data_IF_778840136688
#
_entry.id   IF_778840136688
#
_cell.length_a   1.000
_cell.length_b   1.000
_cell.length_c   1.000
_cell.angle_alpha   90.00
_cell.angle_beta   90.00
_cell.angle_gamma   90.00
#
_symmetry.space_group_name_H-M   'P 1'
#
loop_
_entity.id
_entity.type
_entity.pdbx_description
1 polymer ?
#
# COMPACT_ATOMS: atom_id res chain seq x y z
N UNK A 1 -14.42 -26.30 -1.22
CA UNK A 1 -14.91 -26.27 -0.13
C UNK A 1 -14.53 -25.30 0.99
N UNK A 2 -15.83 -24.70 1.79
CA UNK A 2 -15.58 -23.45 1.97
C UNK A 2 -15.10 -23.45 3.22
N UNK A 3 -15.14 -24.39 4.17
CA UNK A 3 -14.01 -24.08 5.31
C UNK A 3 -12.46 -24.68 5.05
N UNK A 4 -12.33 -25.01 3.78
CA UNK A 4 -10.87 -25.05 3.28
C UNK A 4 -10.18 -23.54 3.48
N UNK A 5 -11.19 -22.89 2.74
CA UNK A 5 -11.24 -21.31 1.82
C UNK A 5 -11.33 -20.53 3.15
N UNK A 6 -11.83 -20.28 4.07
CA UNK A 6 -11.87 -20.15 5.33
C UNK A 6 -10.69 -20.31 6.54
N UNK A 7 -10.34 -21.51 6.73
CA UNK A 7 -9.09 -22.15 7.16
C UNK A 7 -7.57 -21.07 6.65
N UNK A 8 -7.78 -21.77 5.09
CA UNK A 8 -6.39 -20.58 4.96
C UNK A 8 -6.54 -19.10 4.64
N UNK A 9 -7.60 -18.28 4.71
CA UNK A 9 -7.44 -16.83 4.83
C UNK A 9 -7.00 -16.72 6.10
N UNK A 10 -7.95 -17.48 6.96
CA UNK A 10 -7.04 -17.36 8.38
C UNK A 10 -5.78 -17.25 8.58
N UNK A 11 -5.01 -18.51 8.27
CA UNK A 11 -3.25 -18.81 8.41
C UNK A 11 -2.60 -17.27 7.40
N UNK A 12 -3.25 -17.00 6.00
CA UNK A 12 -2.86 -16.28 5.68
C UNK A 12 -3.10 -14.94 6.09
N UNK A 13 -3.92 -14.30 6.79
CA UNK A 13 -3.67 -13.23 7.21
C UNK A 13 -3.19 -13.06 8.39
N UNK A 14 -3.14 -14.30 9.28
CA UNK A 14 -1.86 -14.61 10.59
C UNK A 14 -0.78 -14.40 10.48
N UNK A 15 -0.11 -14.99 8.95
CA UNK A 15 1.23 -15.21 8.39
C UNK A 15 1.30 -13.21 8.05
N UNK A 16 0.42 -12.61 7.07
CA UNK A 16 0.30 -11.45 6.46
C UNK A 16 0.82 -10.40 7.98
N UNK A 17 -0.41 -10.63 9.18
CA UNK A 17 -0.02 -9.55 10.57
C UNK A 17 1.53 -10.43 10.88
N UNK A 18 2.23 -11.10 11.59
CA UNK A 18 3.75 -11.63 11.02
C UNK A 18 4.55 -10.37 10.70
N UNK A 19 4.59 -10.95 9.34
CA UNK A 19 5.39 -10.55 8.58
C UNK A 19 5.84 -8.98 8.42
N UNK A 20 4.20 -8.18 8.75
CA UNK A 20 4.08 -6.98 9.04
C UNK A 20 4.73 -6.33 10.51
N UNK A 21 4.07 -7.11 11.41
CA UNK A 21 4.99 -6.68 12.91
C UNK A 21 6.56 -6.62 12.85
N UNK A 22 7.20 -7.89 11.97
CA UNK A 22 8.18 -8.13 11.90
C UNK A 22 9.26 -6.73 11.14
N UNK A 23 8.65 -6.34 10.16
CA UNK A 23 8.80 -5.67 9.12
C UNK A 23 8.80 -4.38 9.80
N UNK A 24 7.87 -3.80 10.36
CA UNK A 24 7.73 -3.14 11.46
C UNK A 24 8.51 -2.62 12.76
N UNK A 25 9.63 -3.88 13.13
CA UNK A 25 10.34 -4.69 13.77
C UNK A 25 9.79 -3.82 15.48
N UNK A 26 8.64 -4.42 15.62
CA UNK A 26 7.98 -3.96 16.88
C UNK A 26 8.54 -4.79 17.99
N UNK A 27 9.46 -4.95 18.84
CA UNK A 27 9.72 -6.02 19.33
C UNK A 27 9.37 -5.93 21.02
N UNK A 28 8.50 -4.94 21.17
CA UNK A 28 7.33 -4.94 22.68
C UNK A 28 5.79 -5.29 22.07
N UNK A 29 5.66 -6.70 22.61
CA UNK A 29 4.49 -7.96 22.79
C UNK A 29 3.78 -6.86 22.72
N UNK A 30 3.41 -6.07 23.74
CA UNK A 30 2.16 -5.28 23.43
C UNK A 30 1.81 -4.52 22.08
N UNK A 31 2.42 -3.87 21.48
CA UNK A 31 2.50 -3.07 20.18
C UNK A 31 2.52 -3.91 18.94
N UNK A 32 3.47 -4.88 18.71
CA UNK A 32 3.24 -6.30 18.33
C UNK A 32 1.42 -6.61 18.39
N UNK A 33 1.26 -7.17 19.30
CA UNK A 33 0.16 -7.42 19.74
C UNK A 33 -1.50 -5.98 18.98
N UNK A 34 -1.30 -5.45 19.49
CA UNK A 34 -2.31 -4.07 19.13
C UNK A 34 -1.65 -4.19 17.28
N UNK A 35 -1.00 -3.55 16.94
CA UNK A 35 -0.99 -3.81 15.40
C UNK A 35 -1.54 -4.96 14.49
N UNK A 36 -0.91 -6.49 15.48
CA UNK A 36 -1.51 -7.16 14.50
C UNK A 36 -3.38 -7.13 14.75
N UNK A 37 -3.97 -6.83 16.01
CA UNK A 37 -5.03 -6.87 16.07
C UNK A 37 -5.61 -5.67 15.43
N UNK A 38 -5.14 -4.54 15.41
CA UNK A 38 -5.74 -3.76 14.25
C UNK A 38 -5.73 -4.11 12.88
N UNK A 39 -4.67 -4.78 12.75
CA UNK A 39 -4.72 -5.26 11.13
C UNK A 39 -5.93 -6.44 10.93
N UNK A 40 -6.39 -7.59 12.10
CA UNK A 40 -7.12 -8.39 11.52
C UNK A 40 -8.20 -8.05 11.81
N UNK A 41 -8.60 -7.14 12.73
CA UNK A 41 -10.05 -6.26 12.80
C UNK A 41 -10.37 -5.29 11.97
N UNK A 42 -9.68 -4.91 11.08
CA UNK A 42 -9.70 -3.74 10.36
C UNK A 42 -11.28 -4.29 9.65
N UNK A 43 -12.12 -3.21 9.62
CA UNK A 43 -13.27 -3.31 8.25
C UNK A 43 -13.26 -4.10 7.03
N UNK A 44 -12.19 -3.35 6.70
CA UNK A 44 -12.04 -3.94 4.88
C UNK A 44 -11.60 -5.58 5.08
N UNK A 45 -11.21 -5.67 6.36
CA UNK A 45 -10.99 -7.75 6.58
C UNK A 45 -12.19 -8.60 6.57
N UNK A 46 -13.13 -7.63 7.77
CA UNK A 46 -14.67 -8.28 7.94
C UNK A 46 -15.55 -8.18 6.21
N UNK A 47 -15.03 -6.75 5.56
CA UNK A 47 -16.11 -7.09 4.47
C UNK A 47 -15.36 -8.32 3.54
N UNK A 48 -14.09 -8.65 3.51
CA UNK A 48 -13.65 -9.46 2.44
C UNK A 48 -13.52 -10.80 3.13
N UNK A 49 -14.53 -11.05 4.51
CA UNK A 49 -14.98 -12.59 4.50
C UNK A 49 -16.57 -12.85 4.17
N UNK A 50 -16.73 -11.58 3.37
CA UNK A 50 -17.88 -11.62 2.64
C UNK A 50 -18.20 -12.23 1.56
N UNK A 51 -17.14 -12.74 0.67
CA UNK A 51 -16.72 -12.97 -0.89
C UNK A 51 -16.13 -14.31 -0.36
N UNK A 52 -16.86 -15.75 0.06
CA UNK A 52 -16.32 -17.11 0.90
C UNK A 52 -15.82 -17.70 -0.14
N UNK A 53 -16.15 -17.41 -1.75
CA UNK A 53 -15.54 -17.98 -2.42
C UNK A 53 -13.86 -17.81 -3.05
N UNK A 54 -14.28 -16.15 -2.74
CA UNK A 54 -12.43 -15.36 -3.23
C UNK A 54 -11.62 -14.91 -2.26
N UNK A 55 -12.18 -15.38 -1.09
CA UNK A 55 -11.56 -14.76 0.36
C UNK A 55 -10.27 -15.10 0.94
N UNK A 56 -9.63 -16.84 0.02
CA UNK A 56 -8.56 -16.97 0.26
C UNK A 56 -7.49 -15.95 -0.75
N UNK A 57 -7.97 -15.71 -2.00
CA UNK A 57 -7.10 -15.29 -2.96
C UNK A 57 -7.39 -13.61 -2.63
N UNK A 58 -7.97 -12.89 -1.94
CA UNK A 58 -7.66 -11.96 -1.18
C UNK A 58 -7.03 -11.78 -0.32
N UNK A 59 -6.90 -12.65 0.87
CA UNK A 59 -5.82 -12.59 2.14
C UNK A 59 -4.79 -13.24 1.30
N UNK A 60 -4.29 -14.06 -0.14
CA UNK A 60 -2.87 -14.36 -0.28
C UNK A 60 -2.54 -13.18 -1.15
N UNK A 61 -3.49 -12.20 -1.58
CA UNK A 61 -2.67 -10.63 -2.11
C UNK A 61 -2.38 -9.99 -1.12
N UNK A 62 -3.22 -10.04 0.06
CA UNK A 62 -2.77 -9.24 1.16
C UNK A 62 -1.62 -9.69 1.70
N UNK A 63 -1.20 -10.73 1.90
CA UNK A 63 -0.48 -11.85 2.30
C UNK A 63 0.89 -11.43 1.36
N UNK A 64 0.95 -11.41 0.02
CA UNK A 64 1.99 -11.19 -0.69
C UNK A 64 2.55 -10.11 -0.72
N UNK A 65 1.66 -9.30 -0.77
CA UNK A 65 2.51 -7.65 -0.11
C UNK A 65 2.90 -7.09 1.12
N UNK A 66 2.75 -7.91 1.91
CA UNK A 66 3.64 -7.89 3.09
C UNK A 66 4.86 -8.63 2.69
N UNK A 67 4.54 -9.89 2.47
CA UNK A 67 5.89 -10.42 1.79
C UNK A 67 7.14 -9.68 1.20
N UNK A 68 6.70 -9.13 -0.06
CA UNK A 68 7.17 -8.35 -0.74
C UNK A 68 7.95 -7.05 0.11
N UNK A 69 7.66 -6.78 0.87
CA UNK A 69 8.39 -5.52 1.95
C UNK A 69 9.29 -6.48 2.88
N UNK A 70 8.75 -7.46 3.19
CA UNK A 70 9.52 -8.56 4.18
C UNK A 70 11.37 -9.05 3.44
N UNK A 71 10.58 -9.66 1.94
CA UNK A 71 11.95 -9.20 1.27
C UNK A 71 12.69 -8.48 0.73
N UNK A 72 12.17 -7.43 0.56
CA UNK A 72 12.93 -6.17 0.17
C UNK A 72 13.83 -5.77 1.56
N UNK A 73 13.35 -6.02 3.03
CA UNK A 73 13.99 -5.36 3.82
C UNK A 73 14.72 -6.53 4.38
N UNK A 74 14.41 -7.69 4.71
CA UNK A 74 15.27 -9.28 5.16
C UNK A 74 16.04 -9.59 4.56
N UNK A 75 16.19 -9.32 3.13
CA UNK A 75 16.91 -10.28 2.40
C UNK A 75 18.30 -9.69 2.70
N UNK A 76 19.45 -11.16 2.62
CA UNK A 76 20.80 -10.61 3.02
C UNK A 76 21.63 -9.96 2.14
N UNK A 77 21.40 -10.04 0.45
CA UNK A 77 21.45 -8.80 -0.03
C UNK A 77 20.23 -7.72 -1.08
N UNK A 78 20.39 -6.86 -0.38
CA UNK A 78 19.39 -5.70 -0.93
C UNK A 78 19.27 -5.77 -1.93
N UNK A 79 19.86 -6.16 -2.89
CA UNK A 79 19.45 -5.80 -4.34
C UNK A 79 18.94 -6.85 -4.77
N UNK A 80 19.14 -8.09 -4.32
CA UNK A 80 18.33 -9.35 -4.77
C UNK A 80 17.28 -9.44 -4.23
N UNK A 81 17.00 -8.89 -3.15
CA UNK A 81 15.57 -8.71 -2.48
C UNK A 81 15.06 -8.17 -3.08
N UNK A 82 15.06 -7.18 -3.87
CA UNK A 82 14.14 -6.63 -5.00
C UNK A 82 13.28 -7.53 -5.85
N UNK A 83 14.13 -8.17 -6.41
CA UNK A 83 13.47 -9.58 -7.39
C UNK A 83 12.39 -10.14 -6.70
N UNK A 84 12.66 -10.83 -5.48
CA UNK A 84 11.00 -11.87 -5.05
C UNK A 84 10.19 -10.81 -4.79
N UNK A 85 10.32 -9.13 -4.07
CA UNK A 85 9.74 -8.78 -3.66
C UNK A 85 9.18 -8.18 -4.90
N UNK A 86 9.78 -7.78 -6.07
CA UNK A 86 8.67 -7.44 -7.23
C UNK A 86 7.75 -8.36 -7.74
N UNK A 87 8.35 -9.51 -7.79
CA UNK A 87 7.57 -10.75 -7.89
C UNK A 87 6.11 -11.13 -7.12
N UNK A 88 6.22 -11.13 -5.61
CA UNK A 88 5.49 -11.10 -4.85
C UNK A 88 4.20 -9.66 -4.97
N UNK A 89 4.99 -8.95 -5.21
CA UNK A 89 3.69 -7.71 -5.85
C UNK A 89 2.99 -7.41 -6.94
N UNK A 90 4.03 -8.63 -7.76
CA UNK A 90 3.05 -8.13 -9.59
C UNK A 90 2.05 -9.53 -9.27
N UNK A 91 2.18 -10.73 -8.49
CA UNK A 91 1.21 -11.61 -8.55
C UNK A 91 0.17 -11.03 -7.32
N UNK A 92 0.40 -10.19 -6.31
CA UNK A 92 -0.40 -9.69 -5.17
C UNK A 92 -1.39 -9.23 -6.34
N UNK A 93 -1.02 -7.78 -7.42
CA UNK A 93 -1.61 -7.52 -8.24
C UNK A 93 -2.66 -7.76 -9.13
N UNK A 94 -2.29 -8.98 -9.64
CA UNK A 94 -2.59 -10.23 -10.77
C UNK A 94 -4.04 -10.77 -9.88
N UNK A 95 -4.01 -10.69 -8.29
CA UNK A 95 -5.16 -11.65 -7.63
C UNK A 95 -6.00 -10.32 -7.66
N UNK A 96 -5.66 -8.99 -6.87
CA UNK A 96 -6.62 -8.07 -7.22
C UNK A 96 -5.91 -6.86 -6.42
N UNK A 97 -5.66 -5.88 -8.02
CA UNK A 97 -4.74 -4.82 -7.62
C UNK A 97 -5.05 -3.62 -6.64
N UNK A 98 -6.04 -3.57 -5.84
CA UNK A 98 -6.01 -3.01 -4.66
C UNK A 98 -5.11 -3.41 -3.61
N UNK A 99 -4.62 -4.00 -3.47
CA UNK A 99 -3.71 -4.71 -2.27
C UNK A 99 -2.01 -3.89 -2.62
N UNK A 100 -2.12 -3.49 -3.66
CA UNK A 100 -0.58 -2.83 -4.16
C UNK A 100 -1.00 -1.89 -3.56
N UNK A 101 -1.33 -1.40 -3.44
CA UNK A 101 -2.07 -0.23 -1.94
C UNK A 101 -0.73 -0.43 -0.80
N UNK A 102 -1.32 -1.82 -0.14
CA UNK A 102 -0.49 -2.04 1.05
C UNK A 102 0.66 -2.46 1.15
N UNK A 103 1.80 -2.77 0.04
CA UNK A 103 2.86 -2.34 0.07
C UNK A 103 3.44 -0.83 -0.49
N UNK A 104 2.68 -0.45 -1.30
CA UNK A 104 3.19 1.08 -0.81
C UNK A 104 2.90 1.48 0.21
N UNK A 105 2.25 1.71 1.07
CA UNK A 105 1.67 1.89 2.55
C UNK A 105 2.77 1.33 3.35
N UNK A 106 3.23 0.42 3.45
CA UNK A 106 4.57 0.08 4.28
C UNK A 106 5.97 0.19 3.81
N UNK A 107 6.02 0.62 2.81
CA UNK A 107 7.34 1.22 2.14
C UNK A 107 7.25 2.70 2.85
N UNK A 108 5.60 3.42 2.68
CA UNK A 108 6.10 4.73 3.42
C UNK A 108 6.04 4.84 4.79
N UNK A 109 5.55 3.92 5.55
CA UNK A 109 6.26 3.74 6.48
C UNK A 109 7.26 3.34 7.55
N UNK A 110 7.71 2.07 6.08
CA UNK A 110 9.52 2.15 6.50
C UNK A 110 9.69 3.21 6.13
N UNK A 111 9.93 4.17 5.59
CA UNK A 111 10.80 5.35 5.34
C UNK A 111 10.52 5.99 6.25
N UNK A 112 9.12 6.44 7.28
CA UNK A 112 9.07 7.30 8.07
C UNK A 112 9.58 6.62 9.35
N UNK A 113 9.69 5.42 9.45
CA UNK A 113 10.26 4.39 10.92
C UNK A 113 11.80 4.70 10.95
N UNK A 114 12.03 4.59 9.20
CA UNK A 114 13.95 4.80 9.46
C UNK A 114 14.27 5.68 10.09
N UNK A 115 13.34 7.14 9.50
CA UNK A 115 14.35 8.61 9.91
C UNK A 115 13.60 8.66 11.44
N UNK A 116 12.40 8.14 11.80
CA UNK A 116 12.51 8.11 13.56
C UNK A 116 13.55 8.10 13.95
N UNK A 117 13.62 6.88 13.84
CA UNK A 117 15.37 5.44 14.79
C UNK A 117 16.50 6.02 14.47
N UNK A 118 16.63 6.37 13.23
CA UNK A 118 18.41 6.92 12.93
C UNK A 118 18.48 8.04 12.38
N UNK A 119 17.75 8.37 11.62
CA UNK A 119 17.59 9.71 10.61
C UNK A 119 19.08 9.48 9.78
N UNK A 120 18.80 8.85 8.89
CA UNK A 120 19.87 8.13 8.08
C UNK A 120 20.44 9.44 7.22
N UNK A 121 21.76 9.64 6.42
CA UNK A 121 22.05 10.57 5.93
C UNK A 121 20.69 10.55 4.28
N UNK A 122 21.16 12.05 3.94
CA UNK A 122 20.08 11.62 2.91
C UNK A 122 20.20 10.93 1.47
N UNK A 123 21.81 10.97 1.12
CA UNK A 123 22.21 9.62 0.26
C UNK A 123 21.41 8.28 0.46
N UNK A 124 21.50 7.74 1.79
CA UNK A 124 20.81 6.72 2.18
C UNK A 124 19.69 6.50 2.23
N UNK A 125 19.19 7.35 2.78
CA UNK A 125 17.06 7.92 2.16
C UNK A 125 16.56 7.37 0.98
N UNK A 126 17.46 8.53 -0.17
CA UNK A 126 17.16 8.62 -1.34
C UNK A 126 17.52 7.27 -2.01
N UNK A 127 18.91 6.52 -1.85
CA UNK A 127 18.78 5.25 -2.17
C UNK A 127 17.64 4.06 -2.37
N UNK A 128 17.54 4.26 -0.37
CA UNK A 128 16.34 2.91 -0.27
C UNK A 128 15.12 3.83 -1.05
N UNK A 129 14.50 5.20 -0.90
CA UNK A 129 13.41 5.32 -2.09
C UNK A 129 13.61 4.63 -3.36
N UNK A 130 14.66 5.07 -4.10
CA UNK A 130 14.84 4.40 -5.29
C UNK A 130 14.07 3.34 -5.37
N UNK A 131 15.38 2.32 -3.88
CA UNK A 131 15.33 0.66 -4.37
C UNK A 131 13.86 0.52 -4.12
N UNK A 132 12.78 1.31 -3.42
CA UNK A 132 11.32 0.78 -2.91
C UNK A 132 10.94 1.39 -4.66
N UNK A 133 10.89 2.24 -5.04
CA UNK A 133 10.37 2.88 -6.43
C UNK A 133 10.58 2.12 -7.38
N UNK A 134 12.04 1.46 -7.58
CA UNK A 134 12.10 0.73 -8.41
C UNK A 134 11.51 -1.22 -8.45
N UNK A 135 11.74 -1.23 -7.30
CA UNK A 135 10.64 -2.54 -6.67
C UNK A 135 9.23 -2.40 -7.02
N UNK A 136 8.49 -1.17 -7.00
CA UNK A 136 7.22 -1.28 -7.24
C UNK A 136 6.74 -0.92 -8.78
N UNK A 137 7.94 -0.34 -9.31
CA UNK A 137 8.16 -0.48 -10.93
C UNK A 137 7.94 -1.84 -11.58
N UNK A 138 9.22 -2.66 -11.09
CA UNK A 138 8.94 -4.34 -11.48
C UNK A 138 7.73 -5.33 -11.11
N UNK A 139 7.91 -4.66 -10.07
CA UNK A 139 6.12 -5.29 -9.43
C UNK A 139 5.41 -5.26 -10.17
N UNK A 140 5.02 -3.78 -11.08
CA UNK A 140 3.93 -3.12 -11.75
C UNK A 140 3.86 -3.91 -13.21
N UNK A 141 5.64 -4.15 -13.68
CA UNK A 141 5.59 -4.29 -14.85
C UNK A 141 5.21 -6.13 -14.82
N UNK A 142 6.12 -6.57 -13.90
CA UNK A 142 5.24 -8.38 -13.87
C UNK A 142 3.86 -8.24 -13.84
N UNK A 143 3.50 -7.57 -13.08
CA UNK A 143 1.86 -7.52 -13.34
C UNK A 143 1.19 -7.37 -14.68
N UNK A 144 1.30 -6.69 -15.63
CA UNK A 144 1.46 -6.33 -16.59
C UNK A 144 1.74 -7.32 -17.88
N UNK A 145 2.97 -7.96 -17.56
CA UNK A 145 3.62 -8.91 -18.29
C UNK A 145 2.60 -10.69 -18.13
N UNK A 146 2.07 -10.78 -16.62
CA UNK A 146 1.08 -11.34 -16.55
C UNK A 146 -0.17 -11.40 -17.29
N UNK A 147 -0.69 -10.46 -17.21
CA UNK A 147 -2.11 -9.89 -17.57
C UNK A 147 -1.96 -10.01 -19.16
N UNK A 148 -0.69 -9.35 -19.93
CA UNK A 148 -0.67 -10.07 -21.24
C UNK A 148 -0.25 -11.47 -21.80
N UNK A 149 -0.01 -12.06 -20.75
CA UNK A 149 0.04 -13.70 -21.29
C UNK A 149 -1.16 -14.02 -21.21
N UNK A 150 -2.19 -13.80 -20.15
CA UNK A 150 -3.15 -14.41 -19.74
C UNK A 150 -4.09 -14.40 -21.21
N UNK A 151 -4.34 -12.73 -21.27
CA UNK A 151 -4.63 -12.52 -22.45
C UNK A 151 -4.67 -12.97 -23.59
N UNK A 152 -3.59 -13.57 -23.94
CA UNK A 152 -2.78 -14.07 -25.20
C UNK A 152 -2.88 -15.29 -25.27
N UNK A 153 -3.13 -16.19 -24.08
CA UNK A 153 -3.15 -17.58 -23.49
C UNK A 153 -5.06 -17.77 -23.68
N UNK A 154 -5.92 -16.99 -23.11
CA UNK A 154 -7.37 -17.36 -22.86
C UNK A 154 -8.02 -16.90 -23.94
N UNK A 155 -7.54 -15.73 -25.15
CA UNK A 155 -8.27 -15.05 -26.37
C UNK A 155 -8.80 -14.19 -25.58
N UNK A 156 -9.02 -13.47 -24.47
CA UNK A 156 -10.55 -12.44 -23.70
C UNK A 156 -9.58 -11.26 -23.63
N UNK A 157 -10.11 -10.52 -24.29
CA UNK A 157 -9.76 -8.86 -24.20
C UNK A 157 -10.06 -8.56 -22.97
N UNK A 158 -9.78 -7.33 -22.65
CA UNK A 158 -10.17 -6.50 -21.28
C UNK A 158 -11.41 -6.04 -21.69
N UNK A 159 -12.06 -6.64 -20.14
CA UNK A 159 -13.46 -5.52 -20.52
C UNK A 159 -13.55 -4.02 -19.77
N UNK A 160 -14.44 -3.72 -20.91
CA UNK A 160 -14.64 -1.97 -20.35
C UNK A 160 -14.87 -1.59 -18.74
N UNK A 161 -15.32 -3.21 -18.33
CA UNK A 161 -14.98 -2.55 -16.75
C UNK A 161 -14.29 -1.61 -15.81
N UNK A 162 -14.66 -0.46 -15.56
CA UNK A 162 -14.18 -0.24 -13.89
C UNK A 162 -12.75 0.74 -15.35
N UNK A 163 -12.99 0.82 -16.80
CA UNK A 163 -11.99 1.50 -17.46
C UNK A 163 -10.55 0.55 -17.32
N UNK A 164 -10.63 -0.51 -16.60
CA UNK A 164 -9.40 -1.24 -17.09
C UNK A 164 -8.82 -1.34 -18.19
N UNK A 165 -10.04 -1.64 -19.07
CA UNK A 165 -8.92 -1.75 -20.65
C UNK A 165 -8.54 0.02 -21.26
N UNK A 166 -8.16 0.83 -20.61
CA UNK A 166 -7.57 2.37 -20.99
C UNK A 166 -6.32 1.86 -20.25
N UNK A 167 -5.67 0.63 -19.37
CA UNK A 167 -4.50 0.79 -18.65
C UNK A 167 -3.54 1.02 -19.02
N UNK A 168 -2.92 2.00 -19.06
CA UNK A 168 -2.01 2.93 -19.92
C UNK A 168 -1.85 3.59 -21.11
N UNK A 169 -3.13 4.07 -21.42
CA UNK A 169 -3.71 4.92 -22.72
C UNK A 169 -2.84 6.30 -22.23
N UNK A 170 -3.28 6.45 -21.12
CA UNK A 170 -2.61 8.22 -20.59
C UNK A 170 -1.22 8.02 -19.79
N UNK A 171 -0.41 7.12 -20.39
CA UNK A 171 0.83 6.97 -19.86
C UNK A 171 1.92 7.36 -21.06
N UNK A 172 1.67 8.19 -22.03
CA UNK A 172 2.65 9.02 -23.12
C UNK A 172 3.84 9.58 -22.29
N UNK A 173 4.67 9.78 -22.79
CA UNK A 173 6.09 10.51 -22.50
C UNK A 173 5.88 11.84 -23.20
N UNK A 174 4.86 12.08 -23.61
CA UNK A 174 4.40 13.53 -24.32
C UNK A 174 4.10 14.54 -22.94
N UNK A 175 4.24 15.63 -22.73
CA UNK A 175 4.00 17.25 -22.51
C UNK A 175 2.11 16.83 -22.07
N UNK A 176 1.54 15.89 -22.91
CA UNK A 176 -0.05 15.51 -22.62
C UNK A 176 -0.04 14.68 -21.76
N UNK A 177 0.77 13.44 -21.93
CA UNK A 177 0.55 12.65 -21.18
C UNK A 177 1.09 12.48 -19.86
N UNK A 178 1.98 13.31 -19.42
CA UNK A 178 2.56 14.08 -18.02
C UNK A 178 1.30 14.51 -17.84
N UNK A 179 0.58 15.61 -18.20
CA UNK A 179 -0.26 16.23 -17.43
C UNK A 179 -1.55 15.87 -17.16
N UNK A 180 -2.00 14.85 -17.71
CA UNK A 180 -3.25 13.28 -17.59
C UNK A 180 -2.26 12.82 -16.26
N UNK A 181 -0.78 12.32 -16.28
CA UNK A 181 -0.84 12.12 -14.87
C UNK A 181 -0.54 12.60 -13.61
N UNK A 182 -0.39 13.95 -13.96
CA UNK A 182 -0.71 14.87 -12.84
C UNK A 182 -1.69 14.80 -12.44
N UNK A 183 -3.24 14.83 -13.64
CA UNK A 183 -4.55 14.65 -13.39
C UNK A 183 -5.02 13.52 -12.23
N UNK A 184 -4.21 12.78 -13.03
CA UNK A 184 -4.59 11.15 -12.10
C UNK A 184 -4.19 11.43 -10.80
N UNK A 185 -2.93 11.88 -10.40
CA UNK A 185 -2.17 11.81 -9.06
C UNK A 185 -2.92 12.80 -8.08
N UNK A 186 -3.38 13.98 -8.86
CA UNK A 186 -4.40 14.91 -8.11
C UNK A 186 -5.66 14.29 -8.02
N UNK A 187 -6.70 13.44 -8.81
CA UNK A 187 -7.76 12.94 -8.59
C UNK A 187 -7.56 12.20 -7.53
N UNK A 188 -6.73 11.26 -7.24
CA UNK A 188 -6.51 10.15 -6.59
C UNK A 188 -6.22 10.69 -5.02
N UNK A 189 -5.46 11.94 -5.08
CA UNK A 189 -5.17 12.71 -3.89
C UNK A 189 -6.92 13.03 -3.40
N UNK A 190 -7.42 13.75 -4.02
CA UNK A 190 -8.58 14.32 -4.03
C UNK A 190 -10.03 13.20 -3.35
N UNK A 191 -9.94 12.39 -4.00
CA UNK A 191 -10.73 11.04 -3.38
C UNK A 191 -10.26 10.39 -2.31
N UNK A 192 -8.96 10.48 -1.97
CA UNK A 192 -8.61 9.36 -1.05
C UNK A 192 -9.18 10.55 0.23
N UNK A 193 -8.34 11.84 0.23
CA UNK A 193 -8.91 13.56 1.71
C UNK A 193 -10.14 12.91 1.56
N UNK A 194 -11.27 13.32 -0.07
CA UNK A 194 -12.24 13.11 -0.08
C UNK A 194 -13.43 11.47 0.76
N UNK A 195 -12.70 10.66 0.95
CA UNK A 195 -13.11 9.86 1.58
C UNK A 195 -13.29 9.61 2.86
N UNK A 196 -12.02 10.56 3.48
CA UNK A 196 -11.77 10.61 5.10
C UNK A 196 -13.11 11.18 5.46
N UNK A 197 -13.23 12.69 4.91
CA UNK A 197 -14.26 13.58 5.19
C UNK A 197 -15.78 13.12 4.49
N UNK A 198 -16.17 12.07 3.77
CA UNK A 198 -17.52 12.18 3.63
C UNK A 198 -18.42 11.47 4.37
N UNK A 199 -19.48 11.92 4.62
CA UNK A 199 -20.36 11.28 5.07
C UNK A 199 -20.83 9.88 4.11
N UNK A 200 -21.24 9.01 4.44
CA UNK A 200 -20.85 7.70 3.86
C UNK A 200 -22.54 6.66 3.97
N UNK A 201 -23.72 7.88 3.19
CA UNK A 201 -25.02 7.65 3.90
C UNK A 201 -25.45 6.20 3.68
N UNK A 202 -24.64 5.20 3.28
CA UNK A 202 -25.31 4.20 2.83
C UNK A 202 -25.22 3.06 3.84
N UNK A 203 -24.25 3.51 5.40
CA UNK A 203 -23.73 2.46 5.92
C UNK A 203 -24.12 3.68 7.33
N UNK A 204 -25.73 3.36 8.00
CA UNK A 204 -26.18 4.04 9.00
C UNK A 204 -24.88 4.14 9.88
N UNK A 205 -24.23 5.33 10.30
CA UNK A 205 -23.52 5.83 11.48
C UNK A 205 -21.64 5.74 11.55
N UNK A 206 -21.31 5.27 10.16
CA UNK A 206 -19.99 4.94 9.31
C UNK A 206 -19.65 6.21 8.98
N UNK A 207 -20.39 7.63 9.12
CA UNK A 207 -19.82 8.71 9.59
C UNK A 207 -19.09 9.37 10.50
N UNK A 208 -19.43 8.85 11.67
CA UNK A 208 -18.97 8.73 12.85
C UNK A 208 -17.55 8.06 12.57
N UNK A 209 -17.63 6.30 12.38
CA UNK A 209 -16.01 5.47 12.04
C UNK A 209 -14.81 6.68 10.49
N UNK A 210 -15.23 7.61 10.15
CA UNK A 210 -14.91 8.03 9.35
C UNK A 210 -14.04 9.21 9.99
N UNK A 211 -14.82 10.10 10.53
CA UNK A 211 -14.47 10.97 11.24
C UNK A 211 -13.56 10.81 12.56
N UNK A 212 -13.67 9.55 12.91
CA UNK A 212 -12.88 9.10 13.83
C UNK A 212 -11.60 8.07 13.05
N UNK A 213 -11.13 7.76 12.11
CA UNK A 213 -10.44 7.63 11.49
C UNK A 213 -9.54 8.70 10.87
N UNK A 214 -10.33 10.02 10.36
CA UNK A 214 -9.73 10.96 10.38
C UNK A 214 -8.73 12.05 11.86
N UNK A 215 -9.47 12.16 12.91
CA UNK A 215 -9.28 12.22 14.36
C UNK A 215 -7.78 11.44 14.52
N UNK A 216 -7.85 9.88 14.28
CA UNK A 216 -6.77 9.13 14.79
C UNK A 216 -5.50 9.17 14.10
N UNK A 217 -5.89 9.58 12.22
CA UNK A 217 -4.77 10.45 11.54
C UNK A 217 -4.34 11.23 11.66
N UNK A 218 -4.68 12.34 12.29
CA UNK A 218 -4.75 13.65 12.61
C UNK A 218 -3.81 13.64 14.18
N UNK A 219 -4.30 13.21 15.41
CA UNK A 219 -3.47 12.68 16.37
C UNK A 219 -2.11 12.17 16.07
N UNK A 220 -2.23 10.74 15.01
CA UNK A 220 -0.86 10.06 14.88
C UNK A 220 -0.06 11.27 13.98
N UNK A 221 -0.29 12.29 13.23
CA UNK A 221 0.69 12.94 12.31
C UNK A 221 0.78 14.05 13.99
N UNK A 222 0.07 14.67 14.75
CA UNK A 222 0.60 15.46 15.86
C UNK A 222 2.08 14.69 16.61
N UNK A 223 1.24 13.69 16.82
CA UNK A 223 2.39 12.80 17.50
C UNK A 223 3.42 12.92 17.19
N UNK A 224 3.46 12.52 15.86
CA UNK A 224 4.60 12.10 14.44
C UNK A 224 5.47 13.62 14.99
N UNK A 225 5.06 14.66 14.54
CA UNK A 225 5.44 15.83 14.85
C UNK A 225 6.33 16.30 15.94
N UNK A 226 5.92 16.34 16.83
CA UNK A 226 6.22 16.17 18.41
C UNK A 226 7.53 15.36 18.67
N UNK A 227 7.47 13.95 17.70
CA UNK A 227 8.59 12.90 18.12
C UNK A 227 9.82 13.64 17.37
N UNK A 228 9.38 14.02 15.94
CA UNK A 228 10.22 14.38 15.22
C UNK A 228 11.22 15.65 15.63
N UNK A 229 10.32 16.38 16.75
CA UNK A 229 10.66 17.60 17.27
C UNK A 229 12.09 17.23 18.36
N UNK A 230 11.63 16.37 18.84
CA UNK A 230 11.83 15.62 20.40
C UNK A 230 13.14 14.98 20.00
N UNK A 231 13.46 14.64 19.20
CA UNK A 231 14.58 13.85 18.35
C UNK A 231 15.26 14.37 17.87
N UNK A 232 15.12 16.00 17.67
CA UNK A 232 15.89 17.01 17.20
C UNK A 232 16.43 17.05 15.98
N UNK A 233 15.18 16.56 15.32
CA UNK A 233 15.12 16.31 13.56
C UNK A 233 15.37 17.01 12.69
N UNK A 234 14.77 18.37 13.38
CA UNK A 234 15.04 20.23 12.77
C UNK A 234 16.20 20.03 12.35
N UNK A 235 17.58 19.69 12.94
CA UNK A 235 19.35 19.55 12.81
C UNK A 235 19.35 19.55 11.10
N UNK A 236 18.40 18.89 10.88
CA UNK A 236 18.39 18.28 9.24
C UNK A 236 16.90 18.67 8.52
N UNK A 237 17.34 20.03 7.80
CA UNK A 237 16.42 21.10 7.30
C UNK A 237 15.24 19.77 6.26
N UNK A 238 15.74 18.52 5.92
CA UNK A 238 15.49 17.96 4.62
C UNK A 238 14.28 17.14 5.39
N UNK A 239 14.44 16.58 6.68
CA UNK A 239 14.09 15.21 7.55
C UNK A 239 12.40 15.86 7.88
N UNK A 240 12.15 17.36 8.21
CA UNK A 240 10.80 17.62 8.68
C UNK A 240 10.18 17.59 7.15
N UNK A 241 10.54 18.16 6.08
CA UNK A 241 9.44 18.45 4.71
C UNK A 241 9.35 17.11 4.22
N UNK A 242 10.32 15.65 4.51
CA UNK A 242 10.07 14.35 3.54
C UNK A 242 9.05 13.97 4.63
N UNK A 243 9.24 14.02 5.19
CA UNK A 243 8.22 13.31 6.11
C UNK A 243 6.77 13.68 6.08
N UNK A 244 6.30 15.27 6.76
CA UNK A 244 5.17 15.86 6.08
C UNK A 244 5.02 15.47 4.79
N UNK A 245 5.47 14.94 3.38
CA UNK A 245 5.38 15.12 2.32
C UNK A 245 4.73 13.36 2.32
N UNK A 246 5.14 12.19 2.85
CA UNK A 246 5.06 10.96 2.99
C UNK A 246 3.78 11.04 3.77
N UNK A 247 3.29 11.69 5.08
CA UNK A 247 2.55 11.53 5.29
C UNK A 247 1.06 12.14 4.18
N UNK A 248 1.37 13.46 3.34
CA UNK A 248 0.68 13.67 2.57
C UNK A 248 0.24 12.57 1.00
N UNK A 249 1.31 12.09 1.07
CA UNK A 249 1.56 10.58 0.21
C UNK A 249 0.31 9.69 0.57
N UNK A 250 0.22 9.41 1.50
CA UNK A 250 -0.81 8.03 2.30
C UNK A 250 -2.10 8.19 1.41
N UNK A 251 -2.91 9.35 1.61
CA UNK A 251 -4.19 9.26 1.15
C UNK A 251 -3.99 8.85 -0.82
N UNK A 252 -3.03 9.83 -1.41
CA UNK A 252 -2.86 9.67 -2.69
C UNK A 252 -2.25 7.85 -2.91
N UNK A 253 -1.76 6.92 -1.96
CA UNK A 253 -1.21 5.91 -1.96
C UNK A 253 -2.31 4.40 -1.86
N UNK A 254 -3.36 4.94 -0.65
CA UNK A 254 -4.87 4.17 -0.59
C UNK A 254 -5.41 3.91 -1.66
N UNK A 255 -5.54 5.10 -2.32
CA UNK A 255 -5.89 5.56 -3.75
C UNK A 255 -5.26 5.20 -5.25
N UNK A 256 -4.17 4.37 -5.24
CA UNK A 256 -3.37 4.54 -6.41
C UNK A 256 -4.24 3.77 -7.56
N UNK A 257 -5.19 2.69 -6.93
CA UNK A 257 -6.00 2.28 -8.04
C UNK A 257 -6.48 3.29 -9.22
N UNK A 258 -7.07 4.47 -8.77
CA UNK A 258 -7.37 5.52 -9.24
C UNK A 258 -6.36 6.27 -10.21
N UNK A 259 -5.26 6.12 -9.87
CA UNK A 259 -3.93 6.56 -11.31
C UNK A 259 -3.95 5.15 -12.07
N UNK A 260 -4.18 4.33 -12.03
CA UNK A 260 -4.29 2.83 -12.76
C UNK A 260 -5.78 2.59 -13.90
N UNK A 261 -6.21 3.14 -12.74
CA UNK A 261 -8.15 2.78 -13.60
C UNK A 261 -9.21 4.32 -13.11
N UNK A 262 -9.03 5.46 -13.77
CA UNK A 262 -9.36 6.59 -13.52
C UNK A 262 -11.19 6.83 -13.15
N UNK A 263 -11.74 5.67 -13.82
CA UNK A 263 -13.12 5.46 -13.39
C UNK A 263 -13.65 4.58 -12.67
N UNK A 264 -12.35 3.90 -11.26
CA UNK A 264 -13.20 3.46 -10.69
C UNK A 264 -13.50 4.18 -9.20
#
# INVERSE_FOLDING_TARGET
LPWLTGVLSVVLLAGTAVLTVDVLDLHRPMLAGAAALMMVCFPAVGSTCTYIYTMDGYMLALFLSALAVWCMERWPKKVLGCIPAALCMGFSMGIYQAYGAVMLMLFCFMLVLKMLRRLPPLKEMFLYAVRMAATAAGGFAVYYLMLQVVMRLTGVELGGYQGIDNLGSGLSLSPQGLMTVVQMVLNAAYHGYKFLTADLPALGGVATAGKLVWLLYGCAALLWCVLAVARRQWKRWWAIPAQLALFCLVPVGVNYVQIISPEV
#
